data_IF_194164378806
#
_entry.id   IF_194164378806
#
_cell.length_a   1.000
_cell.length_b   1.000
_cell.length_c   1.000
_cell.angle_alpha   90.00
_cell.angle_beta   90.00
_cell.angle_gamma   90.00
#
_symmetry.space_group_name_H-M   'P 1'
#
loop_
_entity.id
_entity.type
_entity.pdbx_description
1 polymer ?
#
# COMPACT_ATOMS: atom_id res chain seq x y z
N UNK A 1 10.35 -6.13 2.99
CA UNK A 1 11.21 -7.45 3.38
C UNK A 1 11.45 -7.48 4.62
N UNK A 2 10.84 -7.67 5.75
CA UNK A 2 11.28 -7.59 7.08
C UNK A 2 12.34 -8.87 7.76
N UNK A 3 13.59 -8.39 7.41
CA UNK A 3 14.46 -9.20 7.96
C UNK A 3 14.98 -9.27 9.43
N UNK A 4 14.20 -10.32 10.17
CA UNK A 4 14.75 -10.70 11.23
C UNK A 4 16.51 -10.04 11.20
N UNK A 5 16.72 -9.34 12.08
CA UNK A 5 17.91 -8.76 12.56
C UNK A 5 18.51 -9.88 13.10
N UNK A 6 19.69 -10.85 12.41
CA UNK A 6 21.00 -11.18 13.45
C UNK A 6 21.76 -10.57 12.31
N UNK A 7 23.08 -10.08 13.45
CA UNK A 7 23.99 -9.21 13.41
C UNK A 7 24.80 -8.37 12.01
N UNK A 8 24.35 -7.08 11.85
CA UNK A 8 25.74 -6.19 11.17
C UNK A 8 25.81 -5.11 12.14
N UNK A 9 27.02 -5.56 13.14
CA UNK A 9 28.27 -4.13 13.53
C UNK A 9 28.94 -4.71 12.98
N UNK A 10 29.96 -3.68 12.14
CA UNK A 10 31.25 -3.48 11.14
C UNK A 10 31.31 -2.29 11.52
N UNK A 11 32.38 -1.75 12.23
CA UNK A 11 33.12 -0.42 12.04
C UNK A 11 33.00 -0.19 11.12
N UNK A 12 33.11 1.01 10.25
CA UNK A 12 34.15 1.89 9.59
C UNK A 12 34.57 3.24 10.36
N UNK A 13 36.08 3.23 10.75
CA UNK A 13 36.75 3.90 11.11
C UNK A 13 37.83 4.11 9.73
N UNK A 14 37.81 5.63 9.65
CA UNK A 14 39.28 5.81 8.80
C UNK A 14 39.01 6.24 7.25
N UNK A 15 38.40 7.10 6.50
CA UNK A 15 38.10 8.02 5.14
C UNK A 15 39.03 9.36 5.27
N UNK A 16 40.22 9.97 4.90
CA UNK A 16 40.34 11.09 5.13
C UNK A 16 39.16 11.95 4.49
N UNK A 17 39.00 13.03 4.84
CA UNK A 17 38.36 14.15 4.54
C UNK A 17 38.68 14.85 2.97
N UNK A 18 37.41 15.09 1.88
CA UNK A 18 37.73 16.25 0.83
C UNK A 18 37.07 17.83 1.14
N UNK A 19 38.82 18.73 1.43
CA UNK A 19 38.19 20.13 0.77
C UNK A 19 37.62 20.22 -0.49
N UNK A 20 36.41 20.10 -1.22
CA UNK A 20 36.06 20.43 -1.92
C UNK A 20 34.84 21.49 -1.33
N UNK A 21 34.53 23.03 -1.97
CA UNK A 21 33.29 23.94 -1.94
C UNK A 21 32.37 23.18 -2.53
N UNK A 22 31.69 21.99 -1.86
CA UNK A 22 29.76 22.35 -2.32
C UNK A 22 28.98 23.64 -2.21
N UNK A 23 29.58 24.30 -3.18
CA UNK A 23 28.23 25.07 -3.50
C UNK A 23 26.83 24.37 -3.59
N UNK A 24 26.59 24.70 -2.52
CA UNK A 24 24.78 23.83 -2.28
C UNK A 24 24.34 24.64 -3.54
N UNK A 25 23.69 23.81 -4.06
CA UNK A 25 23.06 23.84 -5.01
C UNK A 25 21.75 23.10 -4.68
N UNK A 26 21.39 23.23 -3.28
CA UNK A 26 20.24 23.11 -3.02
C UNK A 26 19.01 22.83 -4.00
N UNK A 27 18.87 22.22 -4.77
CA UNK A 27 17.42 22.33 -5.80
C UNK A 27 16.47 22.29 -4.61
N UNK A 28 15.63 23.20 -4.55
CA UNK A 28 14.96 23.38 -3.62
C UNK A 28 13.30 21.98 -3.76
N UNK A 29 13.31 21.21 -2.81
CA UNK A 29 12.88 19.98 -2.40
C UNK A 29 11.17 20.65 -2.99
N UNK A 30 10.68 20.48 -4.31
CA UNK A 30 9.24 20.99 -4.34
C UNK A 30 8.66 19.65 -4.50
N UNK A 31 6.96 19.77 -4.55
CA UNK A 31 6.30 18.31 -4.38
C UNK A 31 6.12 17.87 -6.22
N UNK A 32 6.41 19.05 -7.14
CA UNK A 32 6.79 18.16 -8.29
C UNK A 32 7.96 17.45 -8.27
N UNK A 33 9.19 18.15 -7.79
CA UNK A 33 10.67 17.04 -7.68
C UNK A 33 10.33 15.69 -7.02
N UNK A 34 9.81 15.77 -6.12
CA UNK A 34 9.69 14.62 -5.00
C UNK A 34 8.92 13.47 -5.85
N UNK A 35 7.72 13.86 -6.28
CA UNK A 35 6.48 13.39 -7.14
C UNK A 35 7.64 12.42 -8.15
N UNK A 36 8.16 13.40 -9.37
CA UNK A 36 9.25 12.97 -10.25
C UNK A 36 10.15 12.01 -9.60
N UNK A 37 10.91 12.17 -8.54
CA UNK A 37 11.89 11.03 -7.98
C UNK A 37 10.95 9.73 -7.58
N UNK A 38 10.17 10.15 -6.74
CA UNK A 38 8.75 8.40 -6.69
C UNK A 38 8.14 7.89 -7.45
N UNK A 39 8.00 8.11 -8.95
CA UNK A 39 7.73 7.70 -10.06
C UNK A 39 8.40 6.61 -10.41
N UNK A 40 9.75 6.81 -10.05
CA UNK A 40 11.24 6.07 -10.15
C UNK A 40 11.24 4.83 -9.22
N UNK A 41 10.03 4.75 -7.78
CA UNK A 41 10.32 4.11 -7.01
C UNK A 41 8.99 3.18 -6.86
N UNK A 42 9.32 1.71 -7.46
CA UNK A 42 8.12 0.70 -7.77
C UNK A 42 7.80 0.14 -6.48
N UNK A 43 6.62 0.16 -6.72
CA UNK A 43 5.54 -0.29 -5.78
C UNK A 43 4.92 -1.25 -6.19
N UNK A 44 4.47 -2.57 -5.22
CA UNK A 44 3.44 -3.57 -5.96
C UNK A 44 2.16 -2.84 -5.71
N UNK A 45 1.30 -2.81 -6.65
CA UNK A 45 -0.49 -2.03 -6.91
C UNK A 45 -1.23 -3.08 -5.69
N UNK A 46 -1.81 -2.70 -4.86
CA UNK A 46 -2.95 -3.22 -4.15
C UNK A 46 -4.19 -2.64 -4.33
N UNK A 47 -5.09 -3.11 -3.68
CA UNK A 47 -6.31 -2.56 -2.98
C UNK A 47 -6.78 -3.09 -1.44
N UNK A 48 -6.37 -1.85 -1.02
CA UNK A 48 -6.64 -1.60 0.04
C UNK A 48 -8.39 -1.47 0.15
N UNK A 49 -8.82 -2.87 1.19
CA UNK A 49 -10.66 -3.01 0.46
C UNK A 49 -11.32 -2.88 2.41
N UNK A 50 -12.56 -2.29 2.46
CA UNK A 50 -13.14 -2.60 4.01
C UNK A 50 -14.46 -2.77 3.84
N UNK A 51 -15.39 -3.09 4.76
CA UNK A 51 -16.66 -2.97 4.65
C UNK A 51 -17.46 -2.01 6.08
N UNK A 52 -18.16 -1.50 6.35
CA UNK A 52 -19.44 -1.25 7.30
C UNK A 52 -20.57 -0.55 7.02
N UNK A 53 -21.29 -1.51 8.01
CA UNK A 53 -22.68 -1.16 7.78
C UNK A 53 -23.33 -1.72 6.26
N UNK A 54 -22.55 -2.43 5.71
CA UNK A 54 -22.84 -2.86 4.41
C UNK A 54 -22.64 -1.99 3.01
N UNK A 55 -22.02 -0.78 3.97
CA UNK A 55 -21.26 -0.45 2.69
C UNK A 55 -19.88 -0.40 2.89
N UNK A 56 -19.71 -0.73 1.21
CA UNK A 56 -17.89 -1.25 0.68
C UNK A 56 -17.24 0.01 0.20
N UNK A 57 -15.57 0.09 0.65
CA UNK A 57 -15.00 0.50 -0.33
C UNK A 57 -13.65 0.07 -0.42
N UNK A 58 -13.20 0.64 -1.54
CA UNK A 58 -11.76 -0.03 -2.18
C UNK A 58 -10.90 0.92 -2.58
N UNK A 59 -9.63 1.23 -2.46
CA UNK A 59 -8.59 1.92 -2.87
C UNK A 59 -7.51 1.25 -3.49
N UNK A 60 -7.05 1.46 -4.39
CA UNK A 60 -6.11 1.76 -5.24
C UNK A 60 -4.80 2.26 -4.42
N UNK A 61 -3.69 1.07 -4.05
CA UNK A 61 -2.47 1.57 -3.20
C UNK A 61 -1.08 1.75 -3.40
N UNK A 62 0.11 2.14 -3.73
CA UNK A 62 1.09 1.78 -3.85
C UNK A 62 2.03 1.61 -2.16
N UNK A 63 1.65 3.12 -1.52
CA UNK A 63 2.13 3.70 -0.47
C UNK A 63 1.62 2.11 0.64
N UNK A 64 1.99 1.25 0.64
CA UNK A 64 1.50 0.09 2.04
C UNK A 64 3.35 -0.90 1.80
N UNK A 65 3.40 -1.54 3.23
CA UNK A 65 4.86 -1.88 3.50
C UNK A 65 4.53 -2.49 5.01
N UNK A 66 4.85 -3.77 4.98
CA UNK A 66 5.00 -4.94 6.15
C UNK A 66 6.24 -3.84 7.58
N UNK A 67 5.63 -4.16 8.41
CA UNK A 67 6.08 -3.29 9.35
C UNK A 67 6.78 -4.19 10.56
N UNK A 68 6.30 -5.17 10.96
CA UNK A 68 6.87 -6.35 12.25
C UNK A 68 6.10 -7.50 11.66
N UNK A 69 7.01 -8.93 11.92
CA UNK A 69 6.38 -10.22 11.84
C UNK A 69 6.07 -10.79 13.19
N UNK A 70 6.52 -10.20 14.00
CA UNK A 70 5.75 -10.24 15.52
C UNK A 70 5.28 -9.03 16.51
N UNK A 71 4.55 -8.30 16.40
CA UNK A 71 3.27 -9.18 15.81
C UNK A 71 2.93 -9.18 14.18
N UNK A 72 2.69 -9.95 13.55
CA UNK A 72 2.61 -9.70 12.05
C UNK A 72 1.86 -8.09 11.74
N UNK A 73 2.28 -7.59 11.52
CA UNK A 73 1.94 -5.97 10.88
C UNK A 73 2.48 -5.39 9.74
N UNK A 74 0.83 -4.74 8.90
CA UNK A 74 1.07 -3.80 7.89
C UNK A 74 0.82 -2.73 7.58
N UNK A 75 1.49 -1.66 7.01
CA UNK A 75 0.66 -0.37 6.91
C UNK A 75 0.03 -0.36 5.94
N UNK A 76 -0.61 1.06 5.66
CA UNK A 76 -1.07 1.53 4.37
C UNK A 76 -1.13 3.23 4.75
N UNK A 77 -0.93 3.68 3.64
CA UNK A 77 -0.86 5.39 3.66
C UNK A 77 -2.42 5.80 2.50
N UNK A 78 -3.07 6.49 3.05
CA UNK A 78 -4.50 6.47 2.55
C UNK A 78 -4.88 8.41 2.63
N UNK A 79 -5.01 8.79 1.49
CA UNK A 79 -4.96 10.14 1.34
C UNK A 79 -6.15 10.91 2.37
N UNK A 80 -5.86 11.65 2.92
CA UNK A 80 -6.65 11.94 4.13
C UNK A 80 -7.89 12.94 3.63
N UNK A 81 -7.89 13.63 2.84
CA UNK A 81 -8.78 15.04 2.39
C UNK A 81 -9.86 13.91 1.59
N UNK A 82 -9.66 12.40 1.27
CA UNK A 82 -10.89 12.07 0.85
C UNK A 82 -11.56 11.60 1.91
N UNK A 83 -13.08 12.34 2.08
CA UNK A 83 -13.61 11.98 3.32
C UNK A 83 -14.22 10.21 3.29
N UNK A 84 -14.49 10.01 2.08
CA UNK A 84 -14.80 8.54 1.85
C UNK A 84 -14.12 7.37 2.36
N UNK A 85 -12.70 7.91 3.04
CA UNK A 85 -11.61 7.00 4.03
C UNK A 85 -12.35 6.88 4.96
N UNK A 86 -12.83 7.81 5.71
CA UNK A 86 -13.30 7.84 7.29
C UNK A 86 -13.95 6.00 7.82
N UNK A 87 -14.02 5.61 6.74
CA UNK A 87 -15.02 4.59 7.13
C UNK A 87 -13.76 3.54 7.48
N UNK A 88 -12.56 3.70 7.02
CA UNK A 88 -11.73 2.39 7.25
C UNK A 88 -11.30 2.72 8.98
N UNK A 89 -11.27 3.87 9.53
CA UNK A 89 -11.32 4.01 11.14
C UNK A 89 -12.39 3.73 11.89
N UNK A 90 -13.98 3.66 11.11
CA UNK A 90 -15.31 3.34 11.71
C UNK A 90 -15.52 2.24 11.86
N UNK A 91 -14.72 1.73 10.27
CA UNK A 91 -14.88 -0.13 10.36
C UNK A 91 -14.21 -0.97 11.36
N UNK A 92 -13.08 0.05 11.81
CA UNK A 92 -11.64 -1.12 12.20
C UNK A 92 -11.30 -2.22 11.79
N UNK A 93 -11.23 -2.37 10.55
CA UNK A 93 -11.29 -3.46 9.75
C UNK A 93 -10.36 -2.97 8.46
N UNK A 94 -9.45 -3.78 7.66
CA UNK A 94 -9.40 -3.54 6.22
C UNK A 94 -8.71 -4.93 5.61
N UNK A 95 -9.14 -5.02 4.51
CA UNK A 95 -7.85 -6.44 3.42
C UNK A 95 -7.38 -5.59 2.64
N UNK A 96 -5.78 -5.90 2.49
CA UNK A 96 -4.69 -5.24 1.61
C UNK A 96 -4.90 -6.36 0.84
N UNK A 97 -4.78 -6.05 -0.42
CA UNK A 97 -4.80 -7.42 -1.77
C UNK A 97 -4.12 -6.96 -2.41
N UNK A 98 -2.52 -7.51 -3.17
CA UNK A 98 -1.81 -7.38 -3.81
C UNK A 98 -1.75 -7.84 -4.80
N UNK A 99 -2.45 -7.18 -6.10
CA UNK A 99 -3.14 -7.55 -7.66
C UNK A 99 -1.95 -8.34 -8.13
N UNK A 100 -2.61 -9.41 -8.85
CA UNK A 100 -1.74 -10.17 -10.25
C UNK A 100 -1.62 -9.09 -11.27
N UNK A 101 -0.76 -9.21 -12.12
CA UNK A 101 -0.98 -8.44 -13.65
C UNK A 101 -2.09 -8.79 -14.12
N UNK A 102 -3.14 -8.88 -14.34
CA UNK A 102 -4.12 -9.38 -15.10
C UNK A 102 -5.61 -8.33 -14.30
N UNK A 103 -5.31 -7.73 -13.09
CA UNK A 103 -5.84 -6.66 -12.54
C UNK A 103 -5.83 -5.25 -12.64
N UNK A 104 -5.07 -5.37 -13.76
CA UNK A 104 -5.13 -3.74 -14.45
C UNK A 104 -5.80 -3.08 -14.60
N UNK A 105 -7.01 -3.34 -14.60
CA UNK A 105 -8.42 -2.74 -14.93
C UNK A 105 -9.11 -2.77 -13.64
N UNK A 106 -8.95 -3.51 -12.75
CA UNK A 106 -9.40 -3.56 -11.28
C UNK A 106 -8.41 -2.28 -10.43
N UNK A 107 -7.45 -2.56 -10.72
CA UNK A 107 -6.70 -1.32 -10.04
C UNK A 107 -7.05 0.37 -10.86
N UNK A 108 -7.05 -0.01 -12.01
CA UNK A 108 -7.58 1.66 -12.50
C UNK A 108 -8.73 1.68 -11.88
N UNK A 109 -9.60 1.09 -11.98
CA UNK A 109 -11.45 1.26 -11.31
C UNK A 109 -11.01 1.84 -9.97
N UNK A 110 -10.62 1.15 -9.01
CA UNK A 110 -10.03 1.36 -7.39
C UNK A 110 -9.09 2.58 -7.51
N UNK A 111 -8.23 2.88 -8.33
CA UNK A 111 -7.81 4.44 -8.25
C UNK A 111 -8.91 5.38 -8.63
N UNK A 112 -10.25 5.26 -8.73
CA UNK A 112 -11.13 6.45 -9.28
C UNK A 112 -10.67 6.77 -10.94
N UNK A 113 -9.96 6.35 -11.57
CA UNK A 113 -9.56 6.92 -13.19
C UNK A 113 -10.79 6.35 -13.88
N UNK A 114 -11.75 5.38 -13.53
CA UNK A 114 -12.56 5.07 -14.45
C UNK A 114 -14.16 5.75 -14.42
N UNK A 115 -14.36 6.50 -13.22
CA UNK A 115 -15.33 7.14 -12.80
C UNK A 115 -16.69 6.10 -12.68
N UNK A 116 -16.05 5.12 -12.77
CA UNK A 116 -17.64 3.82 -12.24
C UNK A 116 -17.97 3.92 -10.46
N UNK A 117 -19.17 3.60 -10.29
CA UNK A 117 -19.59 3.31 -9.17
C UNK A 117 -18.99 2.86 -8.15
N UNK A 118 -19.10 2.59 -6.89
CA UNK A 118 -18.49 1.62 -5.77
C UNK A 118 -18.71 0.26 -6.06
N UNK A 119 -19.94 -0.34 -6.39
CA UNK A 119 -20.74 -1.45 -6.41
C UNK A 119 -19.90 -2.39 -8.07
N UNK A 120 -19.87 -1.27 -8.98
CA UNK A 120 -18.96 -1.24 -9.88
C UNK A 120 -18.20 -1.87 -10.27
N UNK A 121 -17.43 -1.40 -9.20
CA UNK A 121 -15.76 -1.62 -8.83
C UNK A 121 -15.62 -3.10 -8.36
N UNK A 122 -16.46 -3.18 -7.36
CA UNK A 122 -16.53 -4.60 -6.61
C UNK A 122 -17.02 -5.83 -7.78
N UNK A 123 -17.72 -5.49 -8.48
CA UNK A 123 -18.42 -6.38 -9.85
C UNK A 123 -17.43 -6.90 -10.38
N UNK A 124 -16.14 -6.22 -10.40
CA UNK A 124 -14.61 -6.62 -11.38
C UNK A 124 -13.90 -7.71 -10.74
N UNK A 125 -14.10 -8.45 -9.97
CA UNK A 125 -13.58 -9.43 -9.43
C UNK A 125 -14.78 -10.45 -8.14
N UNK A 126 -14.20 -11.15 -7.54
CA UNK A 126 -14.65 -12.18 -6.81
C UNK A 126 -14.60 -11.96 -5.62
N UNK A 127 -14.90 -11.49 -4.39
CA UNK A 127 -14.35 -11.30 -3.27
C UNK A 127 -15.11 -11.90 -2.39
N UNK A 128 -14.47 -12.66 -0.95
CA UNK A 128 -14.68 -13.19 -0.33
C UNK A 128 -13.96 -12.31 1.42
N UNK A 129 -15.10 -13.62 2.64
CA UNK A 129 -14.45 -12.71 3.73
C UNK A 129 -13.98 -13.81 4.63
N UNK A 130 -12.53 -13.32 5.15
CA UNK A 130 -11.83 -14.05 5.95
C UNK A 130 -12.14 -13.96 7.45
N UNK A 131 -11.64 -13.44 8.25
CA UNK A 131 -11.27 -12.82 9.68
C UNK A 131 -12.80 -11.90 10.35
N UNK A 132 -11.96 -11.09 9.39
CA UNK A 132 -12.27 -9.47 9.91
C UNK A 132 -13.80 -9.39 9.26
N UNK A 133 -13.94 -9.98 7.77
CA UNK A 133 -15.55 -9.79 7.12
C UNK A 133 -15.22 -8.55 5.96
N UNK A 134 -13.50 -7.84 6.18
CA UNK A 134 -13.14 -7.06 5.09
C UNK A 134 -13.41 -7.82 3.74
N UNK A 135 -13.32 -7.16 2.53
CA UNK A 135 -13.54 -7.78 1.25
C UNK A 135 -12.33 -8.27 1.01
N UNK A 136 -11.73 -9.61 1.03
CA UNK A 136 -10.34 -10.32 0.35
C UNK A 136 -10.96 -10.92 -1.30
N UNK A 137 -10.36 -9.99 -2.01
CA UNK A 137 -9.90 -10.97 -3.50
C UNK A 137 -9.57 -12.06 -3.59
N UNK A 138 -10.43 -12.80 -4.08
CA UNK A 138 -10.45 -14.38 -4.38
C UNK A 138 -8.92 -14.33 -5.19
N UNK A 139 -8.56 -13.85 -5.90
CA UNK A 139 -7.31 -14.37 -7.06
C UNK A 139 -6.06 -13.38 -7.15
N UNK A 140 -6.22 -12.76 -5.85
CA UNK A 140 -5.25 -11.53 -5.37
C UNK A 140 -4.08 -12.64 -5.24
N UNK A 141 -2.72 -11.86 -5.66
CA UNK A 141 -1.32 -12.63 -5.50
C UNK A 141 -1.34 -13.17 -3.89
N UNK A 142 -1.66 -12.10 -2.58
CA UNK A 142 -1.68 -12.69 -1.74
C UNK A 142 -2.70 -11.80 -1.14
N UNK A 143 -3.70 -11.87 -0.08
CA UNK A 143 -4.12 -10.53 0.35
C UNK A 143 -3.96 -10.69 2.13
N UNK A 144 -4.02 -9.58 2.73
CA UNK A 144 -3.63 -9.77 4.09
C UNK A 144 -4.67 -8.93 4.71
N UNK A 145 -5.84 -9.82 5.88
CA UNK A 145 -6.53 -9.61 6.11
C UNK A 145 -6.16 -8.40 7.73
N UNK A 146 -7.05 -7.20 8.13
CA UNK A 146 -6.33 -6.87 9.19
C UNK A 146 -6.74 -6.17 10.07
N UNK A 147 -6.76 -6.00 11.89
CA UNK A 147 -7.44 -5.54 12.33
C UNK A 147 -6.56 -4.00 12.65
N UNK A 148 -7.56 -3.12 12.62
CA UNK A 148 -6.91 -1.39 12.58
C UNK A 148 -6.32 -1.49 13.98
N UNK A 149 -4.95 -1.10 14.40
CA UNK A 149 -4.50 -1.09 15.71
C UNK A 149 -4.31 0.58 15.60
N UNK A 150 -4.13 1.07 14.72
CA UNK A 150 -3.31 2.27 14.88
C UNK A 150 -3.89 3.35 13.55
N UNK A 151 -4.36 4.60 13.72
CA UNK A 151 -4.18 6.08 12.38
C UNK A 151 -3.88 6.72 13.18
N UNK A 152 -2.74 7.60 12.09
CA UNK A 152 -1.96 8.69 12.76
C UNK A 152 -2.15 9.52 11.05
N UNK A 153 -2.62 10.74 11.60
CA UNK A 153 -2.37 11.53 10.25
C UNK A 153 -1.43 11.95 10.12
N UNK A 154 -0.38 11.86 9.25
CA UNK A 154 0.56 13.13 8.41
C UNK A 154 0.59 13.67 7.50
N UNK A 155 0.14 14.80 7.84
CA UNK A 155 0.00 16.08 6.91
C UNK A 155 -1.27 15.66 5.67
N UNK A 156 -1.39 15.43 4.34
CA UNK A 156 -2.21 15.33 3.64
C UNK A 156 -2.61 13.68 3.71
N UNK A 157 -2.13 12.89 4.22
CA UNK A 157 -2.27 11.05 4.77
C UNK A 157 -2.36 10.65 6.11
N UNK A 158 -3.52 9.39 5.79
CA UNK A 158 -3.82 8.93 7.25
C UNK A 158 -2.83 7.55 7.32
N UNK A 159 -2.17 7.40 8.05
CA UNK A 159 -1.08 5.90 8.19
C UNK A 159 -1.68 5.21 8.93
N UNK A 160 -2.64 4.10 8.61
CA UNK A 160 -2.78 3.25 9.08
C UNK A 160 -2.41 1.45 9.40
N UNK A 161 -2.42 1.61 10.21
CA UNK A 161 -1.42 0.05 11.31
C UNK A 161 -2.75 -0.88 11.29
N UNK A 162 -2.09 -1.95 10.45
CA UNK A 162 -2.86 -3.17 10.58
C UNK A 162 -2.54 -4.66 11.57
N UNK A 163 -2.68 -5.32 12.58
CA UNK A 163 -2.21 -6.28 12.89
C UNK A 163 -3.20 -7.42 12.05
N UNK A 164 -2.55 -8.48 11.44
CA UNK A 164 -2.28 -9.44 10.24
C UNK A 164 -3.18 -10.16 11.17
N UNK A 165 -4.67 -10.95 10.74
CA UNK A 165 -4.93 -11.73 11.61
C UNK A 165 -6.04 -12.87 10.60
N UNK A 166 -5.69 -12.71 9.84
CA UNK A 166 -5.76 -13.81 7.92
C UNK A 166 -4.96 -13.39 6.99
N UNK A 167 -4.77 -14.55 6.30
CA UNK A 167 -4.03 -14.70 4.93
C UNK A 167 -4.93 -15.75 3.70
N UNK A 168 -4.98 -14.87 3.02
CA UNK A 168 -5.42 -15.29 1.35
C UNK A 168 -4.36 -15.82 0.48
N UNK A 169 -3.92 -17.07 0.26
CA UNK A 169 -2.81 -16.73 -0.77
C UNK A 169 -3.43 -17.18 -2.60
N UNK A 170 -3.71 -16.45 -3.21
CA UNK A 170 -3.99 -16.21 -4.54
C UNK A 170 -3.20 -17.48 -5.54
N UNK A 171 -3.31 -17.96 -6.66
CA UNK A 171 -2.94 -18.50 -7.84
C UNK A 171 -1.47 -17.65 -7.76
N UNK A 172 -0.43 -18.75 -8.26
CA UNK A 172 1.10 -17.73 -8.52
C UNK A 172 1.11 -17.26 -10.12
N UNK A 173 0.82 -16.13 -9.98
CA UNK A 173 0.66 -14.72 -11.00
C UNK A 173 1.96 -13.70 -10.95
N UNK A 174 2.02 -13.42 -12.54
CA UNK A 174 3.19 -12.14 -11.89
C UNK A 174 2.28 -11.50 -11.54
N UNK A 175 3.02 -10.01 -10.89
CA UNK A 175 2.60 -9.23 -9.60
C UNK A 175 2.62 -8.19 -10.63
N UNK A 176 1.57 -6.75 -10.14
CA UNK A 176 1.25 -5.97 -10.90
C UNK A 176 2.01 -4.52 -10.20
N UNK A 177 2.74 -4.09 -10.63
CA UNK A 177 3.99 -3.05 -10.38
C UNK A 177 3.33 -1.88 -11.14
N UNK A 178 3.82 -0.57 -10.30
CA UNK A 178 3.36 0.18 -10.97
C UNK A 178 5.02 0.99 -10.79
N UNK A 179 5.04 1.63 -11.96
CA UNK A 179 6.63 2.26 -11.73
C UNK A 179 6.68 3.02 -13.56
N UNK A 180 7.32 4.27 -13.47
CA UNK A 180 7.30 5.30 -13.98
C UNK A 180 6.27 5.87 -14.38
N UNK A 181 5.23 6.01 -13.81
CA UNK A 181 3.94 6.35 -13.84
C UNK A 181 3.12 5.43 -14.68
N UNK A 182 3.63 3.84 -15.01
CA UNK A 182 2.97 3.13 -15.57
C UNK A 182 2.42 1.31 -15.04
N UNK A 183 1.92 0.93 -15.24
CA UNK A 183 1.76 -0.81 -15.26
C UNK A 183 2.82 -1.33 -15.81
N UNK A 184 3.42 -2.43 -14.90
CA UNK A 184 4.53 -2.83 -15.07
C UNK A 184 4.07 -4.56 -14.54
N UNK A 185 4.82 -5.68 -15.37
CA UNK A 185 4.76 -7.30 -14.26
C UNK A 185 5.71 -7.48 -14.19
N UNK A 186 6.11 -8.17 -13.33
CA UNK A 186 7.44 -9.35 -13.11
C UNK A 186 7.07 -10.63 -12.72
#
# INVERSE_FOLDING_TARGET
MVYRRHDIRRNIEGLPGPTENFLTDQQLLTPALYRNAMARYAGHVQVVATEHEGVRRGVTVTAACSVSDNPPTVLVCLNGSNENNAIFEKSGVFALNSLAAHHQALATAFAGLSGVAVDERFAMGEWRKLVTGAPVLSDAVVSFDCRLIDIKPVSTHFVMFGEVVGLHFGPHSPSLIYLDRDFRTL
#
